data_IF_470249954786
#
_entry.id   IF_470249954786
#
_cell.length_a   1.000
_cell.length_b   1.000
_cell.length_c   1.000
_cell.angle_alpha   90.00
_cell.angle_beta   90.00
_cell.angle_gamma   90.00
#
_symmetry.space_group_name_H-M   'P 1'
#
loop_
_entity.id
_entity.type
_entity.pdbx_description
1 polymer ?
#
# COMPACT_ATOMS: atom_id res chain seq x y z
N UNK A 1 15.74 -2.26 17.54
CA UNK A 1 15.47 -3.62 18.19
C UNK A 1 15.25 -2.95 20.08
N UNK A 2 14.97 -2.16 20.16
CA UNK A 2 13.69 -1.45 21.51
C UNK A 2 12.79 -2.03 21.38
N UNK A 3 11.66 -1.71 20.05
CA UNK A 3 10.67 -2.87 19.85
C UNK A 3 10.19 -4.55 20.37
N UNK A 4 11.56 -5.00 20.21
CA UNK A 4 10.85 -6.31 19.65
C UNK A 4 11.25 -6.82 21.50
N UNK A 5 11.53 -5.81 22.31
CA UNK A 5 11.58 -6.22 23.32
C UNK A 5 10.67 -6.31 24.45
N UNK A 6 9.87 -5.27 23.99
CA UNK A 6 8.52 -4.89 24.99
C UNK A 6 7.50 -6.02 24.48
N UNK A 7 7.43 -6.72 23.31
CA UNK A 7 7.11 -8.03 22.83
C UNK A 7 7.79 -9.37 23.78
N UNK A 8 8.50 -9.14 23.63
CA UNK A 8 9.23 -10.79 24.41
C UNK A 8 8.46 -10.39 26.40
N UNK A 9 8.86 -9.16 26.51
CA UNK A 9 8.92 -9.18 27.92
C UNK A 9 6.96 -9.49 27.93
N UNK A 10 6.16 -8.92 27.35
CA UNK A 10 4.55 -9.42 27.90
C UNK A 10 4.24 -11.09 27.17
N UNK A 11 5.21 -11.72 26.54
CA UNK A 11 5.05 -13.17 26.20
C UNK A 11 5.51 -13.60 27.46
N UNK A 12 6.63 -13.42 27.73
CA UNK A 12 7.60 -14.01 29.15
C UNK A 12 6.59 -13.47 30.10
N UNK A 13 5.68 -12.67 30.55
CA UNK A 13 4.98 -12.18 31.24
C UNK A 13 3.90 -13.24 31.48
N UNK A 14 3.23 -13.76 30.64
CA UNK A 14 2.30 -14.10 30.27
C UNK A 14 2.45 -15.44 30.22
N UNK A 15 3.39 -15.95 29.80
CA UNK A 15 4.17 -17.71 30.28
C UNK A 15 4.55 -17.71 31.52
N UNK A 16 5.22 -17.12 32.09
CA UNK A 16 5.19 -16.83 33.92
C UNK A 16 4.02 -16.81 34.51
N UNK A 17 3.19 -16.25 34.26
CA UNK A 17 1.24 -15.82 35.34
C UNK A 17 1.00 -17.18 35.18
N UNK A 18 0.84 -17.89 33.97
CA UNK A 18 0.00 -19.30 33.57
C UNK A 18 0.76 -20.78 34.11
N UNK A 19 2.22 -20.26 34.63
CA UNK A 19 2.11 -21.37 35.56
C UNK A 19 2.79 -20.54 36.95
N UNK A 20 2.25 -19.60 37.26
CA UNK A 20 2.17 -19.15 39.01
C UNK A 20 3.46 -18.92 39.24
N UNK A 21 4.48 -18.40 38.66
CA UNK A 21 5.83 -18.87 38.78
C UNK A 21 6.11 -17.17 38.73
N UNK A 22 6.25 -16.56 39.95
CA UNK A 22 7.07 -14.71 40.45
C UNK A 22 8.39 -14.90 40.33
N UNK A 23 9.16 -14.95 38.70
CA UNK A 23 10.49 -14.73 39.08
C UNK A 23 10.69 -14.01 37.96
N UNK A 24 12.15 -13.06 38.53
CA UNK A 24 12.90 -12.49 37.56
C UNK A 24 14.20 -12.86 36.85
N UNK A 25 14.48 -14.55 36.78
CA UNK A 25 15.21 -15.14 35.99
C UNK A 25 14.48 -17.04 35.94
N UNK A 26 14.57 -17.08 34.42
CA UNK A 26 14.51 -18.37 34.86
C UNK A 26 15.77 -19.29 34.37
N UNK A 27 15.25 -20.74 34.98
CA UNK A 27 16.33 -21.95 34.56
C UNK A 27 16.51 -22.06 33.39
N UNK A 28 17.19 -23.05 33.33
CA UNK A 28 17.54 -23.95 31.88
C UNK A 28 16.34 -24.66 31.49
N UNK A 29 16.19 -25.65 32.47
CA UNK A 29 14.90 -26.22 32.28
C UNK A 29 13.37 -25.89 31.72
N UNK A 30 13.22 -24.30 32.94
CA UNK A 30 11.86 -23.66 32.53
C UNK A 30 12.42 -22.97 30.83
N UNK A 31 13.16 -22.50 30.55
CA UNK A 31 13.67 -22.42 29.31
C UNK A 31 12.88 -23.17 28.37
N UNK A 32 13.47 -24.46 28.24
CA UNK A 32 13.34 -25.52 27.26
C UNK A 32 12.09 -25.40 27.32
N UNK A 33 11.05 -25.76 29.05
CA UNK A 33 9.62 -25.43 28.54
C UNK A 33 8.72 -24.59 27.91
N UNK A 34 9.09 -23.33 28.23
CA UNK A 34 8.64 -22.27 27.43
C UNK A 34 9.21 -22.54 26.10
N UNK A 35 10.17 -22.76 25.68
CA UNK A 35 10.49 -22.56 24.38
C UNK A 35 9.57 -23.98 23.81
N UNK A 36 9.52 -24.70 24.50
CA UNK A 36 7.96 -26.14 23.73
C UNK A 36 6.94 -25.52 23.76
N UNK A 37 6.37 -24.55 24.41
CA UNK A 37 5.36 -24.27 24.47
C UNK A 37 4.92 -23.00 23.36
N UNK A 38 6.11 -21.89 23.09
CA UNK A 38 5.86 -21.49 21.81
C UNK A 38 6.09 -22.03 21.04
N UNK A 39 6.97 -23.12 20.49
CA UNK A 39 6.84 -24.07 19.68
C UNK A 39 5.70 -24.64 18.96
N UNK A 40 5.05 -25.17 19.88
CA UNK A 40 3.97 -25.74 19.75
C UNK A 40 2.81 -25.32 18.31
N UNK A 41 2.47 -25.91 16.96
CA UNK A 41 2.03 -25.92 16.07
C UNK A 41 0.47 -25.72 16.04
N UNK A 42 0.17 -26.10 17.46
CA UNK A 42 -1.45 -26.34 17.68
C UNK A 42 -1.96 -25.23 17.71
N UNK A 43 -3.05 -24.57 17.01
CA UNK A 43 -3.41 -23.51 17.06
C UNK A 43 -4.32 -23.01 18.09
N UNK A 44 -5.20 -23.96 18.75
CA UNK A 44 -5.26 -23.43 20.61
C UNK A 44 -4.51 -23.29 21.16
N UNK A 45 -3.36 -23.96 21.37
CA UNK A 45 -2.01 -23.75 22.48
C UNK A 45 -2.00 -21.98 21.70
N UNK A 46 -1.44 -21.40 21.02
CA UNK A 46 -1.01 -20.04 20.00
C UNK A 46 -1.99 -19.53 20.46
N UNK A 47 -3.45 -19.22 20.12
CA UNK A 47 -4.49 -18.60 20.65
C UNK A 47 -5.01 -18.67 22.02
N UNK A 48 -4.47 -19.48 22.32
CA UNK A 48 -4.20 -19.73 24.58
C UNK A 48 -2.93 -18.67 24.51
N UNK A 49 -1.98 -19.05 24.51
CA UNK A 49 -0.71 -18.03 24.71
C UNK A 49 -1.22 -16.27 23.95
N UNK A 50 -1.74 -15.92 23.36
CA UNK A 50 -2.30 -14.73 22.51
C UNK A 50 -3.04 -14.33 24.02
N UNK A 51 -3.96 -14.79 23.78
CA UNK A 51 -5.25 -14.54 25.21
C UNK A 51 -4.47 -14.28 26.76
N UNK A 52 -3.62 -15.12 27.06
CA UNK A 52 -3.00 -14.78 28.52
C UNK A 52 -2.01 -13.85 28.13
N UNK A 53 -1.64 -13.17 26.90
CA UNK A 53 -1.21 -12.06 26.44
C UNK A 53 -1.43 -10.67 26.72
N UNK A 54 -3.30 -10.58 26.12
CA UNK A 54 -4.01 -9.60 25.84
C UNK A 54 -4.67 -9.99 27.30
N UNK A 55 -5.15 -10.29 28.39
CA UNK A 55 -5.69 -10.31 29.58
C UNK A 55 -4.85 -10.33 30.50
N UNK A 56 -4.14 -9.21 30.98
CA UNK A 56 -3.28 -9.27 31.73
C UNK A 56 -3.76 -9.11 33.17
N UNK A 57 -5.24 -9.00 33.68
CA UNK A 57 -5.63 -8.75 34.98
C UNK A 57 -6.36 -10.61 35.44
N UNK A 58 -6.01 -11.39 34.19
CA UNK A 58 -6.89 -12.74 34.62
C UNK A 58 -8.44 -12.87 34.87
N UNK A 59 -9.01 -11.23 34.97
CA UNK A 59 -10.89 -11.26 35.15
C UNK A 59 -11.47 -11.88 33.89
N UNK A 60 -11.06 -12.49 32.44
CA UNK A 60 -11.70 -13.65 31.53
C UNK A 60 -12.42 -11.92 30.90
N UNK A 61 -11.80 -9.96 31.60
CA UNK A 61 -12.42 -9.26 30.48
C UNK A 61 -11.57 -8.46 29.51
N UNK A 62 -11.55 -8.59 28.40
CA UNK A 62 -10.95 -6.99 27.82
C UNK A 62 -11.06 -6.29 27.53
N UNK A 63 -10.56 -4.75 27.64
CA UNK A 63 -10.49 -3.68 27.39
C UNK A 63 -10.16 -3.12 26.48
N UNK A 64 -10.67 -2.04 25.96
CA UNK A 64 -10.12 -1.81 24.54
C UNK A 64 -8.81 -1.15 24.61
N UNK A 65 -8.07 -0.57 25.59
CA UNK A 65 -6.74 -0.35 25.89
C UNK A 65 -5.95 -1.75 25.89
N UNK A 66 -6.92 -2.77 26.53
CA UNK A 66 -5.69 -3.95 26.57
C UNK A 66 -5.53 -4.42 24.47
N UNK A 67 -6.96 -4.64 23.99
CA UNK A 67 -7.03 -4.57 22.79
C UNK A 67 -6.35 -3.30 21.87
N UNK A 68 -6.12 -2.49 22.11
CA UNK A 68 -5.20 -1.50 21.55
C UNK A 68 -3.01 -1.86 21.53
N UNK A 69 -3.17 -2.38 23.03
CA UNK A 69 -1.66 -1.96 23.51
C UNK A 69 -1.53 -3.83 22.58
N UNK A 70 -2.19 -4.71 22.51
CA UNK A 70 -1.64 -6.22 21.80
C UNK A 70 -1.50 -5.46 20.79
N UNK A 71 -2.37 -4.86 19.71
CA UNK A 71 -2.07 -4.37 18.49
C UNK A 71 -0.81 -3.44 18.08
N UNK A 72 -0.77 -2.53 19.04
CA UNK A 72 0.23 -2.03 19.04
C UNK A 72 1.83 -3.11 19.34
N UNK A 73 1.72 -3.46 20.38
CA UNK A 73 3.06 -4.31 20.32
C UNK A 73 2.97 -5.73 19.18
N UNK A 74 2.12 -6.05 18.59
CA UNK A 74 2.23 -6.98 17.55
C UNK A 74 2.04 -6.43 16.16
N UNK A 75 2.20 -5.12 15.84
CA UNK A 75 2.69 -4.31 14.87
C UNK A 75 3.98 -4.09 14.84
N UNK A 76 4.35 -3.77 16.39
CA UNK A 76 5.89 -3.17 16.60
C UNK A 76 7.26 -4.50 16.17
N UNK A 77 6.62 -5.59 16.66
CA UNK A 77 7.16 -6.76 16.54
C UNK A 77 7.82 -7.04 14.81
N UNK A 78 6.67 -6.82 14.17
CA UNK A 78 6.61 -7.37 13.27
C UNK A 78 6.82 -5.73 12.12
N UNK A 79 7.39 -4.78 12.63
CA UNK A 79 7.67 -3.41 12.00
C UNK A 79 6.49 -2.82 11.02
N UNK A 80 5.59 -3.01 11.49
CA UNK A 80 4.34 -2.77 10.87
C UNK A 80 3.80 -1.31 11.61
N UNK A 81 4.76 -0.36 10.97
CA UNK A 81 4.64 1.31 11.37
C UNK A 81 3.25 1.98 11.61
N UNK A 82 2.89 1.76 10.25
CA UNK A 82 1.24 2.34 10.17
C UNK A 82 0.08 1.80 11.15
N UNK A 83 0.22 0.01 11.38
CA UNK A 83 -0.40 -0.39 12.35
C UNK A 83 -0.49 -0.25 13.31
N UNK A 84 0.82 0.24 14.13
CA UNK A 84 0.86 0.72 15.17
C UNK A 84 0.53 1.77 15.59
N UNK A 85 0.63 2.93 14.52
CA UNK A 85 -0.18 4.65 14.34
C UNK A 85 -1.54 4.51 14.59
N UNK A 86 -2.07 3.48 13.63
CA UNK A 86 -3.38 3.35 14.20
C UNK A 86 -4.23 2.39 14.84
N UNK A 87 -3.58 1.79 16.13
CA UNK A 87 -3.83 1.00 16.77
C UNK A 87 -5.23 1.28 17.90
N UNK A 88 -5.26 2.84 17.95
CA UNK A 88 -6.37 3.18 18.69
C UNK A 88 -7.59 3.14 17.89
N UNK A 89 -7.25 3.88 16.36
CA UNK A 89 -9.15 3.45 15.33
C UNK A 89 -9.02 1.74 15.33
N UNK A 90 -8.46 0.94 15.34
CA UNK A 90 -8.38 -0.79 15.49
C UNK A 90 -9.25 -1.19 16.62
N UNK A 91 -8.79 -0.62 17.67
CA UNK A 91 -9.28 -1.01 18.82
C UNK A 91 -10.40 -0.63 19.25
N UNK A 92 -10.62 0.46 18.40
CA UNK A 92 -12.00 1.30 19.03
C UNK A 92 -13.65 0.68 17.78
N UNK A 93 -12.96 -0.59 16.58
CA UNK A 93 -13.96 -0.92 15.71
C UNK A 93 -13.98 -2.08 16.27
N UNK A 94 -12.74 -2.97 17.16
CA UNK A 94 -13.14 -4.29 17.51
C UNK A 94 -14.33 -3.89 19.00
N UNK A 95 -14.17 -3.00 19.38
CA UNK A 95 -14.72 -2.68 20.54
C UNK A 95 -16.20 -2.39 20.52
N UNK A 96 -16.44 -1.66 18.89
CA UNK A 96 -17.72 -1.19 18.42
C UNK A 96 -18.70 -2.54 17.67
N UNK A 97 -17.78 -3.65 17.58
CA UNK A 97 -18.60 -4.62 17.13
C UNK A 97 -18.81 -5.82 18.08
N UNK A 98 -17.69 -6.11 19.51
CA UNK A 98 -17.84 -6.98 20.15
C UNK A 98 -18.55 -6.29 21.62
N UNK A 99 -18.53 -5.23 21.73
CA UNK A 99 -19.25 -4.44 22.77
C UNK A 99 -20.61 -3.42 22.19
N UNK A 100 -21.49 -4.12 22.19
CA UNK A 100 -22.66 -3.24 21.08
C UNK A 100 -23.21 -2.63 22.66
N UNK A 101 -23.24 -3.36 23.69
CA UNK A 101 -24.18 -2.39 25.07
C UNK A 101 -22.84 -1.64 25.40
N UNK A 102 -21.47 -1.58 25.12
CA UNK A 102 -20.85 0.15 25.86
C UNK A 102 -20.85 -0.61 27.34
N UNK A 103 -20.45 -1.73 27.07
CA UNK A 103 -19.70 -1.98 28.27
C UNK A 103 -18.11 -1.38 28.98
N UNK A 104 -17.83 -1.20 28.34
CA UNK A 104 -16.75 -0.86 28.18
C UNK A 104 -15.36 -2.24 27.83
N UNK A 105 -15.91 -3.23 27.69
CA UNK A 105 -14.53 -4.60 27.60
C UNK A 105 -15.83 -5.80 26.94
N UNK A 106 -15.03 -6.07 26.50
CA UNK A 106 -15.45 -7.53 25.82
C UNK A 106 -15.07 -9.14 26.86
N UNK A 107 -15.87 -9.53 26.76
CA UNK A 107 -15.68 -11.28 27.12
C UNK A 107 -14.59 -12.33 26.24
N UNK A 108 -13.85 -12.58 26.82
CA UNK A 108 -12.45 -13.11 26.44
C UNK A 108 -13.17 -13.77 25.05
N UNK A 109 -14.13 -15.27 25.43
CA UNK A 109 -14.81 -16.16 24.43
C UNK A 109 -15.51 -15.34 23.34
N UNK A 110 -15.79 -14.25 23.47
CA UNK A 110 -16.18 -13.37 22.17
C UNK A 110 -15.53 -12.89 21.33
N UNK A 111 -13.95 -12.36 21.47
CA UNK A 111 -12.79 -12.65 20.63
C UNK A 111 -12.43 -13.91 20.30
N UNK A 112 -12.56 -14.99 21.13
CA UNK A 112 -11.87 -16.32 21.06
C UNK A 112 -13.04 -17.33 19.43
N UNK A 113 -14.51 -16.51 19.88
CA UNK A 113 -15.75 -16.87 19.22
C UNK A 113 -15.14 -16.31 17.22
N UNK A 114 -14.85 -14.91 17.72
CA UNK A 114 -14.38 -14.37 16.02
C UNK A 114 -13.33 -14.84 15.45
N UNK A 115 -12.08 -15.21 16.09
CA UNK A 115 -10.97 -15.90 15.43
C UNK A 115 -11.40 -17.02 15.16
N UNK A 116 -11.83 -18.22 15.89
CA UNK A 116 -12.37 -19.31 15.31
C UNK A 116 -12.98 -19.60 14.15
N UNK A 117 -14.09 -18.51 14.32
CA UNK A 117 -15.28 -18.23 12.97
C UNK A 117 -14.39 -18.58 11.91
N UNK A 118 -12.87 -17.47 11.62
CA UNK A 118 -12.29 -17.01 10.44
C UNK A 118 -11.26 -18.40 10.13
N UNK A 119 -11.22 -19.36 11.10
CA UNK A 119 -10.40 -20.93 10.80
C UNK A 119 -11.00 -21.64 10.21
N UNK A 120 -12.56 -21.72 10.66
CA UNK A 120 -13.82 -22.62 10.03
C UNK A 120 -14.19 -22.25 8.67
N UNK A 121 -14.32 -20.94 8.94
CA UNK A 121 -15.03 -20.58 7.57
C UNK A 121 -13.30 -20.75 5.95
N UNK A 122 -12.67 -20.88 6.37
CA UNK A 122 -11.44 -21.31 5.62
C UNK A 122 -11.79 -23.08 5.07
N UNK A 123 -12.22 -23.99 5.57
CA UNK A 123 -12.81 -25.29 5.81
C UNK A 123 -13.96 -25.87 4.94
N UNK A 124 -14.83 -24.87 5.05
CA UNK A 124 -16.61 -25.54 4.93
C UNK A 124 -17.27 -24.84 3.88
N UNK A 125 -16.96 -24.53 2.51
CA UNK A 125 -16.92 -23.60 1.41
C UNK A 125 -18.45 -24.30 0.96
N UNK A 126 -19.17 -24.52 1.56
CA UNK A 126 -20.58 -25.25 0.82
C UNK A 126 -22.16 -25.40 1.76
N UNK A 127 -21.86 -25.34 3.54
CA UNK A 127 -23.09 -25.33 3.86
C UNK A 127 -23.82 -24.19 4.50
N UNK A 128 -23.29 -22.98 4.11
CA UNK A 128 -23.14 -21.48 4.59
C UNK A 128 -24.52 -20.93 3.77
N UNK A 129 -24.70 -21.55 2.54
CA UNK A 129 -26.14 -20.70 1.83
C UNK A 129 -27.55 -19.75 2.55
N UNK A 130 -27.75 -20.80 3.64
CA UNK A 130 -28.72 -20.19 4.40
C UNK A 130 -28.15 -18.98 5.53
N UNK A 131 -27.36 -19.51 6.52
CA UNK A 131 -27.08 -18.27 7.69
C UNK A 131 -26.41 -16.91 7.35
N UNK A 132 -25.34 -17.45 6.08
CA UNK A 132 -24.93 -16.32 5.01
C UNK A 132 -26.30 -15.10 4.51
N UNK A 133 -27.38 -15.26 4.50
CA UNK A 133 -28.19 -14.99 3.39
C UNK A 133 -28.51 -14.00 4.84
N UNK A 134 -29.45 -14.93 6.07
CA UNK A 134 -30.05 -13.94 7.43
C UNK A 134 -28.94 -12.94 7.89
N UNK A 135 -27.76 -13.30 8.16
CA UNK A 135 -26.51 -12.21 8.62
C UNK A 135 -26.47 -11.25 7.74
N UNK A 136 -25.95 -11.67 6.24
CA UNK A 136 -25.95 -10.47 5.16
C UNK A 136 -27.61 -10.20 4.73
N UNK A 137 -28.78 -10.11 5.09
CA UNK A 137 -29.62 -9.56 5.50
C UNK A 137 -29.76 -8.45 6.44
N UNK A 138 -29.11 -8.81 8.08
CA UNK A 138 -29.34 -8.01 9.09
C UNK A 138 -28.11 -6.77 8.50
N UNK A 139 -27.09 -7.20 8.12
CA UNK A 139 -25.98 -6.09 7.98
C UNK A 139 -25.98 -5.57 6.59
N UNK A 140 -27.15 -6.02 6.01
CA UNK A 140 -27.76 -4.89 4.37
C UNK A 140 -29.04 -4.13 5.30
N UNK A 141 -29.48 -4.68 6.41
CA UNK A 141 -30.11 -3.81 7.02
C UNK A 141 -29.52 -2.44 7.27
N UNK A 142 -28.39 -2.10 7.91
CA UNK A 142 -27.55 -0.95 8.43
C UNK A 142 -26.76 -0.72 7.42
N UNK A 143 -27.13 -1.29 6.56
CA UNK A 143 -26.32 -1.05 4.91
C UNK A 143 -26.45 -0.10 3.71
N UNK A 144 -27.40 0.90 4.41
CA UNK A 144 -28.06 1.90 2.52
C UNK A 144 -27.47 2.98 3.25
N UNK A 145 -25.82 2.59 2.30
CA UNK A 145 -25.14 3.68 2.26
C UNK A 145 -24.72 3.07 0.67
N UNK A 146 -25.14 3.93 -0.43
CA UNK A 146 -25.09 3.62 -1.38
C UNK A 146 -23.84 3.14 -2.34
N UNK A 147 -23.61 2.25 -3.03
CA UNK A 147 -22.49 1.39 -3.63
C UNK A 147 -21.28 2.30 -4.14
N UNK A 148 -22.06 3.60 -4.40
CA UNK A 148 -21.03 4.70 -4.81
C UNK A 148 -20.65 5.19 -3.63
N UNK A 149 -20.86 5.70 -2.33
CA UNK A 149 -20.60 5.75 -1.08
C UNK A 149 -19.76 5.07 -0.71
N UNK A 150 -19.62 3.35 -0.66
CA UNK A 150 -18.81 2.50 -0.06
C UNK A 150 -17.55 2.48 -1.24
N UNK A 151 -17.30 2.66 -2.36
CA UNK A 151 -16.46 3.07 -3.47
C UNK A 151 -15.54 4.00 -2.88
N UNK A 152 -16.01 5.10 -2.53
CA UNK A 152 -16.05 6.38 -2.67
C UNK A 152 -14.84 6.39 -1.45
N UNK A 153 -15.62 6.10 -0.27
CA UNK A 153 -15.13 6.28 1.06
C UNK A 153 -13.59 5.28 1.00
N UNK A 154 -13.74 3.70 0.41
CA UNK A 154 -12.36 3.15 0.14
C UNK A 154 -11.24 3.99 -0.65
N UNK A 155 -11.94 4.84 -1.99
CA UNK A 155 -10.86 5.51 -2.51
C UNK A 155 -10.27 6.32 -1.72
N UNK A 156 -10.92 7.19 -0.88
CA UNK A 156 -10.38 8.23 0.32
C UNK A 156 -9.65 7.55 1.25
N UNK A 157 -9.81 6.68 1.18
CA UNK A 157 -8.67 6.14 2.39
C UNK A 157 -7.51 5.29 1.89
N UNK A 158 -7.52 5.31 0.46
CA UNK A 158 -6.21 4.58 -0.54
C UNK A 158 -5.52 6.13 -1.11
N UNK A 159 -5.86 7.18 -1.13
CA UNK A 159 -6.09 8.45 -1.55
C UNK A 159 -5.18 8.93 -0.18
N UNK A 160 -5.68 8.77 0.72
CA UNK A 160 -4.75 9.45 2.08
C UNK A 160 -3.84 8.15 2.83
N UNK A 161 -3.91 7.22 2.40
CA UNK A 161 -2.67 6.33 2.93
C UNK A 161 -1.38 6.34 1.94
N UNK A 162 -1.64 6.90 0.44
CA UNK A 162 -0.82 7.08 -0.75
C UNK A 162 -0.62 8.47 -1.09
N UNK A 163 -1.08 9.75 0.01
CA UNK A 163 -1.22 10.77 -0.74
C UNK A 163 0.27 11.14 -1.49
N UNK A 164 1.15 11.10 -0.72
CA UNK A 164 2.61 11.33 -0.84
C UNK A 164 2.93 10.64 -2.61
N UNK A 165 2.96 9.41 -2.47
CA UNK A 165 3.27 9.01 -3.87
C UNK A 165 2.48 9.13 -5.01
N UNK A 166 1.58 9.94 -4.39
CA UNK A 166 0.01 10.29 -5.80
C UNK A 166 0.60 11.75 -6.15
N UNK A 167 0.88 12.15 -5.52
CA UNK A 167 1.33 13.50 -5.66
C UNK A 167 2.52 14.01 -6.77
N UNK A 168 3.66 12.91 -6.33
CA UNK A 168 4.80 12.75 -7.17
C UNK A 168 4.70 12.26 -8.38
N UNK A 169 3.56 11.31 -8.65
CA UNK A 169 3.32 10.69 -10.01
C UNK A 169 2.49 11.52 -10.78
N UNK A 170 2.01 12.61 -9.66
CA UNK A 170 0.65 13.38 -10.61
C UNK A 170 1.45 14.79 -10.99
N UNK A 171 2.83 15.31 -10.60
CA UNK A 171 4.05 16.23 -10.67
C UNK A 171 4.13 15.38 -12.08
N UNK A 172 4.83 14.21 -11.91
CA UNK A 172 5.59 14.50 -13.39
C UNK A 172 4.91 13.72 -14.26
N UNK A 173 3.58 13.24 -14.45
CA UNK A 173 2.26 12.94 -15.59
C UNK A 173 1.99 14.71 -16.19
N UNK A 174 1.82 15.61 -14.72
CA UNK A 174 1.62 17.08 -15.16
C UNK A 174 2.82 17.89 -16.38
N UNK A 175 3.75 17.09 -15.96
CA UNK A 175 5.19 17.93 -16.32
C UNK A 175 5.11 16.91 -17.76
N UNK A 176 5.57 15.66 -17.86
CA UNK A 176 5.18 14.66 -19.31
C UNK A 176 4.34 15.51 -20.45
N UNK A 177 2.95 15.38 -19.76
CA UNK A 177 1.59 16.07 -20.69
C UNK A 177 2.22 17.56 -21.23
N UNK A 178 2.75 18.34 -20.04
CA UNK A 178 3.00 19.73 -20.37
C UNK A 178 3.98 20.09 -21.21
N UNK A 179 5.37 19.13 -21.31
CA UNK A 179 6.22 19.31 -22.65
C UNK A 179 5.83 18.56 -23.28
N UNK A 180 5.24 17.52 -23.44
CA UNK A 180 4.17 16.91 -24.92
C UNK A 180 3.68 18.29 -25.73
N UNK A 181 2.58 18.55 -24.65
CA UNK A 181 1.53 19.97 -25.51
C UNK A 181 2.15 20.98 -25.75
N UNK A 182 3.17 21.32 -25.08
CA UNK A 182 4.25 22.39 -25.65
C UNK A 182 4.83 22.43 -27.02
N UNK A 183 5.94 20.98 -26.67
CA UNK A 183 6.25 20.74 -28.20
C UNK A 183 5.55 20.48 -29.50
N UNK A 184 4.32 19.78 -29.07
CA UNK A 184 3.27 19.77 -29.66
C UNK A 184 2.58 20.87 -30.65
N UNK A 185 2.43 22.10 -30.12
CA UNK A 185 1.96 23.14 -30.26
C UNK A 185 3.45 23.81 -31.14
N UNK A 186 4.32 23.85 -30.67
CA UNK A 186 5.71 24.09 -31.40
C UNK A 186 5.67 24.10 -32.99
N UNK A 187 5.11 22.65 -32.73
CA UNK A 187 6.04 21.80 -34.34
C UNK A 187 4.67 22.00 -34.85
N UNK A 188 3.16 22.55 -34.33
CA UNK A 188 2.02 22.78 -35.64
C UNK A 188 2.11 24.11 -36.26
N UNK A 189 3.72 24.87 -35.60
CA UNK A 189 3.63 25.87 -36.61
C UNK A 189 4.92 26.30 -36.81
N UNK A 190 5.23 24.92 -37.38
CA UNK A 190 6.05 24.83 -38.40
C UNK A 190 6.06 24.52 -39.86
N UNK A 191 6.28 24.72 -40.84
CA UNK A 191 6.61 24.50 -42.41
C UNK A 191 6.32 22.81 -42.41
N UNK A 192 7.06 21.75 -41.54
CA UNK A 192 7.47 20.58 -41.60
C UNK A 192 5.81 19.95 -41.37
N UNK A 193 5.18 20.80 -40.62
CA UNK A 193 4.06 20.45 -39.84
C UNK A 193 2.96 19.78 -41.29
N UNK A 194 2.82 20.68 -42.64
CA UNK A 194 2.10 20.84 -43.79
C UNK A 194 2.43 19.45 -44.73
N UNK A 195 4.12 18.40 -44.63
CA UNK A 195 4.41 17.43 -45.41
C UNK A 195 4.20 16.36 -44.69
N UNK A 196 4.49 16.45 -43.40
CA UNK A 196 4.23 15.14 -42.14
C UNK A 196 2.91 15.05 -40.81
N UNK A 197 2.42 16.15 -41.50
CA UNK A 197 0.92 16.37 -40.43
C UNK A 197 1.64 16.08 -38.77
N UNK A 198 0.10 15.13 -38.66
CA UNK A 198 -0.08 15.28 -37.09
C UNK A 198 0.61 14.17 -36.49
N UNK A 199 1.70 12.78 -37.11
CA UNK A 199 2.42 11.75 -37.01
C UNK A 199 4.07 12.88 -36.35
N UNK A 200 3.96 13.74 -37.18
CA UNK A 200 5.62 14.59 -37.00
C UNK A 200 5.18 15.03 -35.44
N UNK A 201 4.24 15.75 -35.57
CA UNK A 201 3.75 16.46 -33.71
C UNK A 201 3.71 15.50 -32.92
N UNK A 202 3.33 14.01 -33.01
CA UNK A 202 3.12 13.35 -31.90
C UNK A 202 4.38 12.56 -31.49
N UNK A 203 5.24 11.77 -32.69
CA UNK A 203 6.97 11.96 -33.02
C UNK A 203 7.88 12.63 -31.93
N UNK A 204 7.50 14.01 -31.67
CA UNK A 204 8.46 15.34 -31.28
C UNK A 204 8.01 15.15 -29.73
N UNK A 205 6.96 15.33 -29.99
CA UNK A 205 6.11 15.30 -28.49
C UNK A 205 6.81 13.98 -27.92
N UNK A 206 6.60 12.87 -28.12
CA UNK A 206 7.06 11.72 -27.92
C UNK A 206 8.59 11.26 -27.21
N UNK A 207 9.15 11.94 -28.11
CA UNK A 207 10.78 12.54 -28.09
C UNK A 207 11.22 13.43 -27.07
N UNK A 208 10.89 14.86 -26.62
CA UNK A 208 10.68 15.05 -25.63
C UNK A 208 10.35 14.76 -24.28
N UNK A 209 8.81 14.37 -24.03
CA UNK A 209 8.86 13.53 -22.93
C UNK A 209 9.76 12.36 -22.90
N UNK A 210 10.53 11.27 -23.96
CA UNK A 210 11.94 10.82 -23.96
C UNK A 210 12.73 11.51 -23.27
N UNK A 211 13.42 13.06 -23.56
CA UNK A 211 14.51 13.31 -23.10
C UNK A 211 14.20 13.58 -21.52
N UNK A 212 13.26 14.00 -21.22
CA UNK A 212 13.32 14.45 -20.02
C UNK A 212 12.94 12.83 -19.08
N UNK A 213 12.44 11.58 -19.59
CA UNK A 213 12.36 10.48 -18.79
C UNK A 213 13.85 10.18 -18.87
N UNK A 214 14.29 10.15 -19.69
CA UNK A 214 16.16 9.26 -19.83
C UNK A 214 17.20 10.43 -19.09
N UNK A 215 16.80 11.28 -18.31
CA UNK A 215 17.70 11.98 -17.90
C UNK A 215 17.19 11.85 -15.89
N UNK A 216 15.89 12.11 -15.65
CA UNK A 216 15.15 11.24 -14.56
C UNK A 216 15.46 9.95 -14.28
N UNK A 217 15.41 9.03 -14.90
CA UNK A 217 15.31 7.68 -14.72
C UNK A 217 17.07 7.23 -13.81
N UNK A 218 17.89 8.01 -14.18
CA UNK A 218 19.29 7.35 -12.94
C UNK A 218 19.02 8.36 -11.65
N UNK A 219 18.23 9.33 -11.56
CA UNK A 219 18.03 10.01 -10.03
C UNK A 219 17.53 8.98 -9.12
N UNK A 220 16.01 8.06 -9.01
CA UNK A 220 16.02 7.37 -8.07
C UNK A 220 17.16 6.25 -7.70
N UNK A 221 18.33 5.74 -8.78
CA UNK A 221 19.07 4.51 -8.32
C UNK A 221 20.21 5.43 -7.49
N UNK A 222 20.43 6.56 -7.82
CA UNK A 222 21.34 7.15 -7.16
C UNK A 222 21.46 6.98 -5.54
N UNK A 223 21.67 6.02 -4.60
CA UNK A 223 21.37 5.63 -3.31
C UNK A 223 22.21 6.69 -2.02
N UNK A 224 23.25 7.37 -2.53
CA UNK A 224 23.70 8.50 -1.94
C UNK A 224 23.12 9.65 -1.78
N UNK A 225 22.30 9.92 -3.07
CA UNK A 225 22.08 11.04 -3.30
C UNK A 225 20.16 11.11 -2.46
N UNK A 226 20.03 10.33 -2.60
CA UNK A 226 18.08 10.04 -2.35
C UNK A 226 18.89 9.95 -1.00
N UNK A 227 19.52 8.84 -0.30
CA UNK A 227 20.13 9.32 1.44
C UNK A 227 19.72 10.69 2.38
N UNK A 228 20.36 11.15 1.29
CA UNK A 228 20.77 12.97 1.82
C UNK A 228 19.90 13.87 1.58
N UNK A 229 19.09 13.56 0.39
CA UNK A 229 17.78 13.81 -0.18
C UNK A 229 16.69 13.57 0.84
N UNK A 230 16.56 12.32 1.67
CA UNK A 230 15.52 11.94 2.63
C UNK A 230 15.55 12.80 3.78
N UNK A 231 17.16 12.93 4.22
CA UNK A 231 17.36 14.07 5.76
C UNK A 231 17.30 15.80 5.28
N UNK A 232 16.47 15.64 4.14
CA UNK A 232 16.17 17.09 4.27
C UNK A 232 14.36 17.45 4.60
N UNK A 233 14.05 18.32 3.90
CA UNK A 233 13.01 19.16 3.93
C UNK A 233 12.04 17.63 3.12
N UNK A 234 12.46 17.81 2.11
CA UNK A 234 11.79 17.05 0.60
C UNK A 234 11.51 15.85 1.36
N UNK A 235 12.07 14.93 2.03
CA UNK A 235 11.92 13.64 2.89
C UNK A 235 10.08 13.51 3.53
N UNK A 236 9.87 14.93 4.07
CA UNK A 236 8.31 15.12 4.21
C UNK A 236 7.00 14.86 2.93
N UNK A 237 7.64 15.69 2.03
CA UNK A 237 7.03 15.66 0.97
C UNK A 237 7.22 14.47 0.06
N UNK A 238 8.35 13.57 -0.30
CA UNK A 238 8.74 12.76 -1.47
C UNK A 238 9.07 11.59 -0.78
N UNK A 239 8.32 10.31 -1.28
CA UNK A 239 8.18 9.37 -0.57
C UNK A 239 9.63 8.37 -1.48
N UNK A 240 10.50 8.80 -0.71
CA UNK A 240 11.98 8.23 -1.48
C UNK A 240 12.39 6.89 -0.98
N UNK A 241 11.58 6.21 -0.10
CA UNK A 241 11.87 4.76 -0.12
C UNK A 241 11.49 3.63 -1.12
N UNK A 242 10.68 4.99 -2.16
CA UNK A 242 9.80 3.54 -3.10
C UNK A 242 10.81 4.54 -4.48
N UNK A 243 11.62 4.90 -4.16
CA UNK A 243 12.57 5.34 -5.20
C UNK A 243 12.44 4.23 -6.55
N UNK A 244 13.08 2.71 -6.36
CA UNK A 244 12.50 1.35 -7.19
C UNK A 244 11.67 1.60 -7.75
N UNK A 245 10.60 1.83 -7.08
CA UNK A 245 9.09 1.62 -7.54
C UNK A 245 9.26 2.88 -9.08
N UNK A 246 9.35 3.67 -8.64
CA UNK A 246 9.24 5.24 -9.17
C UNK A 246 10.25 4.86 -10.58
N UNK A 247 11.65 4.50 -10.47
CA UNK A 247 12.18 3.99 -11.33
C UNK A 247 11.33 3.22 -12.58
N UNK A 248 10.96 1.80 -11.85
CA UNK A 248 9.86 1.44 -13.05
C UNK A 248 9.40 1.48 -13.27
N UNK A 249 8.41 2.38 -13.05
CA UNK A 249 7.43 3.52 -13.53
C UNK A 249 7.81 4.37 -15.14
N UNK A 250 8.98 4.78 -14.70
CA UNK A 250 9.95 5.83 -15.83
C UNK A 250 10.07 4.70 -16.62
N UNK A 251 10.66 3.58 -16.40
CA UNK A 251 11.38 2.60 -17.40
C UNK A 251 10.32 1.98 -18.78
N UNK A 252 8.60 2.10 -17.81
CA UNK A 252 7.99 1.77 -18.59
C UNK A 252 7.23 3.46 -19.63
N UNK A 253 7.20 4.40 -18.80
CA UNK A 253 7.04 4.63 -19.40
C UNK A 253 8.04 5.73 -20.96
N UNK A 254 9.34 5.15 -21.02
CA UNK A 254 10.47 5.03 -21.95
C UNK A 254 9.78 4.11 -22.91
N UNK A 255 9.86 2.88 -22.31
CA UNK A 255 9.06 2.06 -23.31
C UNK A 255 8.39 2.46 -24.41
N UNK A 256 6.74 2.94 -23.74
CA UNK A 256 5.84 3.76 -24.36
C UNK A 256 6.21 4.78 -24.92
N UNK A 257 6.94 5.80 -24.62
CA UNK A 257 7.52 6.91 -25.69
C UNK A 257 8.28 6.57 -26.88
N UNK A 258 9.60 5.45 -26.86
CA UNK A 258 10.30 4.97 -27.61
C UNK A 258 8.95 4.28 -28.59
N UNK A 259 7.72 3.43 -28.38
CA UNK A 259 7.11 2.97 -29.58
C UNK A 259 6.46 3.99 -29.86
N UNK A 260 5.81 5.14 -29.28
CA UNK A 260 5.45 6.68 -29.97
C UNK A 260 6.11 7.13 -30.39
N UNK A 261 7.16 7.41 -30.57
CA UNK A 261 8.64 7.93 -30.64
C UNK A 261 9.10 7.73 -32.60
N UNK A 262 9.42 6.35 -32.22
CA UNK A 262 10.03 5.08 -33.44
C UNK A 262 8.82 4.80 -33.96
N UNK A 263 7.67 4.47 -33.74
CA UNK A 263 6.77 3.66 -34.26
C UNK A 263 5.88 4.96 -35.17
N UNK A 264 5.53 6.36 -35.15
CA UNK A 264 5.16 7.47 -36.03
C UNK A 264 5.88 7.80 -36.68
N UNK A 265 7.85 7.77 -36.44
CA UNK A 265 8.74 7.69 -37.39
C UNK A 265 8.33 6.90 -38.52
N UNK A 266 8.50 5.99 -38.14
CA UNK A 266 8.42 4.21 -39.16
C UNK A 266 7.05 4.12 -39.59
N UNK A 267 5.87 4.07 -39.12
CA UNK A 267 4.67 4.05 -39.69
C UNK A 267 3.89 5.53 -40.59
N UNK A 268 4.29 6.77 -40.38
CA UNK A 268 3.48 7.38 -40.87
C UNK A 268 4.75 8.67 -41.05
N UNK A 269 5.64 9.34 -40.66
CA UNK A 269 6.46 9.81 -41.02
C UNK A 269 7.17 9.78 -42.51
N UNK A 270 8.16 8.61 -42.37
CA UNK A 270 8.67 8.51 -43.54
C UNK A 270 8.04 7.93 -44.69
N UNK A 271 6.73 7.56 -44.83
CA UNK A 271 6.25 6.64 -46.02
C UNK A 271 5.31 7.94 -46.42
N UNK A 272 5.01 9.11 -45.37
CA UNK A 272 4.28 10.35 -45.78
C UNK A 272 5.30 11.60 -46.63
N UNK A 273 6.83 11.13 -45.88
CA UNK A 273 7.93 11.98 -46.67
C UNK A 273 8.36 11.58 -48.31
N UNK A 274 8.49 10.17 -48.23
CA UNK A 274 8.45 9.41 -49.93
C UNK A 274 7.58 10.07 -50.65
N UNK A 275 5.84 9.73 -50.06
CA UNK A 275 4.77 10.14 -51.05
C UNK A 275 4.52 11.09 -51.30
N UNK A 276 4.70 12.14 -51.04
CA UNK A 276 4.67 14.02 -51.14
C UNK A 276 5.30 14.41 -52.28
N UNK A 277 4.70 15.02 -53.23
CA UNK A 277 5.21 15.73 -54.17
C UNK A 277 6.19 16.20 -54.04
N UNK A 278 7.38 16.62 -55.36
CA UNK A 278 8.52 17.27 -55.07
C UNK A 278 8.40 18.85 -54.81
N UNK A 279 6.99 19.34 -55.48
CA UNK A 279 7.13 20.56 -55.45
C UNK A 279 6.80 21.48 -54.07
N UNK A 280 5.28 20.29 -53.08
CA UNK A 280 5.29 20.80 -51.97
C UNK A 280 6.71 20.52 -50.51
N UNK A 281 7.56 19.41 -51.59
CA UNK A 281 8.66 19.50 -50.36
C UNK A 281 9.23 20.44 -50.57
N UNK A 282 9.62 20.70 -51.87
CA UNK A 282 10.66 21.93 -52.39
C UNK A 282 10.16 23.49 -51.43
N UNK A 283 8.54 23.14 -51.15
CA UNK A 283 8.12 24.82 -50.84
C UNK A 283 8.15 24.86 -49.29
N UNK A 284 7.81 23.63 -48.83
CA UNK A 284 7.86 23.72 -47.16
C UNK A 284 9.08 23.23 -46.84
N UNK A 285 9.90 23.04 -46.93
CA UNK A 285 11.45 22.12 -46.57
C UNK A 285 12.43 21.92 -47.42
N UNK A 286 12.53 22.76 -48.87
CA UNK A 286 13.55 23.00 -49.82
C UNK A 286 14.20 24.56 -49.54
N UNK A 287 13.72 25.37 -48.14
CA UNK A 287 14.94 26.72 -48.26
C UNK A 287 16.00 26.04 -46.90
#
# INVERSE_FOLDING_TARGET
>A
MKDSKEFALELFDALSRRRRLKVDKIGRDELYEFWSQITDESFDSRLQIFFDMVNKNEDGRITEEEVKEIIRLSASANKLSRLKEQAEEYAALIMEELDPERLGYIELWQLETLLLQKDTYLNYSQALSYTSQALSQNLQGLRKRSPIRRMSTNFVYYLQENWRRIWVIALWVLILIGLFTWKFIQYRRKNAFHVMGYCLLTAKGAAETLKFNMALILLPVCRNTITWLRNTRLGHFVPFDDNINFHMTIAGAIVIGVILHAGNHLACDFPRLVNESQDKYAEYLGS
#
